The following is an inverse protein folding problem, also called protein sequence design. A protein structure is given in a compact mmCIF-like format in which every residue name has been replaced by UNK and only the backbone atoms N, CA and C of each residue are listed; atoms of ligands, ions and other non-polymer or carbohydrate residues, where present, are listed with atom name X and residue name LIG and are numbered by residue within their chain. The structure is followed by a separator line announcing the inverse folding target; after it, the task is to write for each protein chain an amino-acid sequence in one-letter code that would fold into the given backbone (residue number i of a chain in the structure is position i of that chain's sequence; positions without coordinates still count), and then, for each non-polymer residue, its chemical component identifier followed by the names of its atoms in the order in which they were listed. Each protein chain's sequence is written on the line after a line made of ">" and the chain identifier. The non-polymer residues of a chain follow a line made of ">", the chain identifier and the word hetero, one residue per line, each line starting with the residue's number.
data_IF_979976596886
#
_entry.id   IF_979976596886
#
_cell.length_a   1.000
_cell.length_b   1.000
_cell.length_c   1.000
_cell.angle_alpha   90.00
_cell.angle_beta   90.00
_cell.angle_gamma   90.00
#
_symmetry.space_group_name_H-M   'P 1'
#
loop_
_entity.id
_entity.type
_entity.pdbx_description
1 polymer ?
#
# COMPACT_ATOMS: atom_id res chain seq x y z
N UNK A 1 14.76 9.57 -12.09
CA UNK A 1 15.18 8.39 -11.41
C UNK A 1 15.27 7.31 -12.60
N UNK A 2 14.19 6.96 -13.25
CA UNK A 2 14.48 5.99 -14.14
C UNK A 2 15.45 6.15 -15.39
N UNK A 3 16.13 7.53 -16.02
CA UNK A 3 17.13 7.50 -16.74
C UNK A 3 18.44 7.64 -16.10
N UNK A 4 18.37 7.40 -14.51
CA UNK A 4 19.70 7.05 -13.90
C UNK A 4 19.86 5.52 -13.62
N UNK A 5 19.17 4.85 -14.32
CA UNK A 5 19.25 3.41 -13.98
C UNK A 5 19.05 2.81 -15.08
N UNK A 6 20.27 2.44 -15.82
CA UNK A 6 20.55 1.82 -16.98
C UNK A 6 19.56 0.58 -17.40
N UNK A 7 19.55 -0.14 -16.28
CA UNK A 7 18.85 -1.52 -16.26
C UNK A 7 17.26 -1.75 -16.13
N UNK A 8 16.60 -0.13 -15.89
CA UNK A 8 15.47 -0.31 -16.35
C UNK A 8 14.56 -0.40 -17.34
N UNK A 9 14.17 -1.17 -18.20
CA UNK A 9 13.63 -1.05 -19.34
C UNK A 9 12.29 -0.74 -19.64
N UNK A 10 11.56 -0.83 -18.81
CA UNK A 10 10.24 0.12 -18.83
C UNK A 10 9.61 0.59 -17.73
N UNK A 11 8.67 1.64 -18.27
CA UNK A 11 8.37 2.52 -16.94
C UNK A 11 6.52 2.55 -17.20
N UNK A 12 5.75 1.89 -16.14
CA UNK A 12 4.40 1.87 -16.39
C UNK A 12 4.03 3.13 -15.83
N UNK A 13 3.35 4.00 -16.44
CA UNK A 13 3.12 5.69 -15.98
C UNK A 13 1.04 5.46 -15.83
N UNK A 14 1.34 5.85 -14.72
CA UNK A 14 0.07 6.63 -14.31
C UNK A 14 -0.62 7.68 -14.31
N UNK A 15 -1.32 8.47 -15.15
CA UNK A 15 -1.88 10.07 -15.16
C UNK A 15 -2.96 9.77 -14.54
N UNK A 16 -2.40 10.29 -13.45
CA UNK A 16 -3.64 10.88 -11.98
C UNK A 16 -4.13 12.25 -11.83
N UNK A 17 -2.98 13.12 -12.86
CA UNK A 17 -3.46 14.66 -12.82
C UNK A 17 -3.67 15.28 -14.20
N UNK A 18 -3.60 14.15 -15.05
CA UNK A 18 -4.00 14.67 -16.59
C UNK A 18 -3.02 15.91 -16.85
N UNK A 19 -1.31 15.64 -16.02
CA UNK A 19 -0.54 16.75 -16.41
C UNK A 19 -0.15 16.48 -17.10
N UNK A 20 0.87 17.07 -18.36
CA UNK A 20 1.82 17.58 -19.66
C UNK A 20 3.10 16.88 -18.94
N UNK A 21 3.36 15.60 -19.20
CA UNK A 21 4.69 14.81 -18.77
C UNK A 21 5.87 14.40 -19.47
N UNK A 22 6.73 14.24 -19.52
CA UNK A 22 7.84 14.40 -20.60
C UNK A 22 7.18 12.51 -20.73
N UNK A 23 7.71 12.19 -22.15
CA UNK A 23 7.62 10.97 -22.78
C UNK A 23 8.29 10.46 -23.17
N UNK A 24 9.33 9.28 -23.23
CA UNK A 24 9.83 8.40 -23.93
C UNK A 24 9.44 7.25 -24.88
N UNK A 25 9.01 7.37 -26.43
CA UNK A 25 8.11 6.17 -26.24
C UNK A 25 8.68 4.69 -26.49
N UNK A 26 10.24 4.94 -26.42
CA UNK A 26 10.91 3.28 -26.56
C UNK A 26 10.80 2.69 -24.84
N UNK A 27 10.56 3.68 -23.59
CA UNK A 27 10.50 3.17 -22.29
C UNK A 27 9.19 3.30 -21.47
N UNK A 28 8.20 3.97 -22.17
CA UNK A 28 7.16 4.48 -21.14
C UNK A 28 5.97 3.73 -21.73
N UNK A 29 5.22 3.57 -20.60
CA UNK A 29 3.97 2.46 -20.85
C UNK A 29 2.72 3.11 -20.38
N UNK A 30 1.58 3.43 -21.08
CA UNK A 30 0.43 3.84 -20.42
C UNK A 30 -0.51 2.80 -19.90
N UNK A 31 -0.43 2.88 -18.16
CA UNK A 31 -1.64 1.75 -17.52
C UNK A 31 -2.56 1.88 -17.81
N UNK A 32 -3.27 2.81 -19.19
CA UNK A 32 -4.74 2.76 -19.50
C UNK A 32 -4.71 1.26 -20.51
N UNK A 33 -3.81 1.57 -21.26
CA UNK A 33 -3.63 0.72 -22.73
C UNK A 33 -3.10 -0.56 -21.78
N UNK A 34 -2.55 -0.99 -20.95
CA UNK A 34 -1.99 -2.47 -20.22
C UNK A 34 -3.77 -2.85 -19.77
N UNK A 35 -4.34 -1.98 -19.41
CA UNK A 35 -5.80 -2.43 -17.73
C UNK A 35 -6.96 -2.81 -19.27
N UNK A 36 -6.60 -2.14 -20.39
CA UNK A 36 -8.25 -2.60 -21.45
C UNK A 36 -7.68 -3.90 -22.04
N UNK A 37 -6.45 -4.33 -21.61
CA UNK A 37 -6.13 -6.13 -21.91
C UNK A 37 -6.96 -6.86 -21.06
N UNK A 38 -8.23 -7.15 -21.07
CA UNK A 38 -8.77 -8.06 -20.55
C UNK A 38 -8.01 -9.59 -20.25
N UNK A 39 -7.60 -10.36 -19.13
CA UNK A 39 -6.91 -11.31 -18.89
C UNK A 39 -7.31 -11.50 -17.69
N UNK A 40 -8.25 -12.14 -17.03
CA UNK A 40 -7.64 -13.53 -15.52
C UNK A 40 -7.36 -13.86 -16.18
N UNK A 41 -5.71 -13.78 -15.83
CA UNK A 41 -4.57 -14.74 -15.56
C UNK A 41 -4.57 -15.21 -14.56
N UNK A 42 -4.58 -16.92 -14.67
CA UNK A 42 -4.11 -17.75 -13.40
C UNK A 42 -3.25 -17.04 -12.71
N UNK A 43 -2.91 -17.62 -11.21
CA UNK A 43 -1.69 -16.90 -10.43
C UNK A 43 -0.77 -17.96 -10.06
N UNK A 44 0.53 -17.37 -10.21
CA UNK A 44 1.46 -18.65 -10.07
C UNK A 44 1.35 -18.82 -9.25
N UNK A 45 2.07 -20.23 -9.01
CA UNK A 45 2.75 -21.10 -7.49
C UNK A 45 4.00 -20.45 -7.32
N UNK A 46 4.23 -19.90 -6.26
CA UNK A 46 4.85 -19.85 -4.99
C UNK A 46 6.27 -20.44 -4.20
N UNK A 47 6.82 -20.74 -4.26
CA UNK A 47 7.27 -21.41 -2.58
C UNK A 47 7.25 -20.52 -1.53
N UNK A 48 6.93 -21.10 -0.68
CA UNK A 48 6.55 -20.43 0.39
C UNK A 48 8.47 -19.04 1.25
N UNK A 49 9.61 -19.34 0.65
CA UNK A 49 10.63 -18.51 0.77
C UNK A 49 11.13 -17.53 -0.13
N UNK A 50 10.18 -17.88 -1.78
CA UNK A 50 10.25 -16.51 -2.79
C UNK A 50 10.20 -15.44 -1.58
N UNK A 51 10.96 -13.98 -2.38
CA UNK A 51 10.33 -12.97 -1.89
C UNK A 51 9.47 -12.32 -2.73
N UNK A 52 8.33 -11.89 -1.98
CA UNK A 52 7.12 -10.95 -2.19
C UNK A 52 7.74 -9.95 -1.90
N UNK A 53 7.94 -8.90 -1.69
CA UNK A 53 8.51 -7.18 -0.99
C UNK A 53 9.55 -7.05 -0.58
N UNK A 54 9.81 -6.18 -0.94
CA UNK A 54 11.17 -5.90 -0.71
C UNK A 54 10.75 -4.32 0.21
N UNK A 55 11.07 -4.05 1.00
CA UNK A 55 10.87 -3.03 1.63
C UNK A 55 12.17 -1.92 2.14
N UNK A 56 12.64 -0.77 1.84
CA UNK A 56 13.49 -0.12 1.95
C UNK A 56 13.34 0.74 3.22
N UNK A 57 14.47 0.55 4.20
CA UNK A 57 14.44 1.61 5.19
C UNK A 57 15.63 2.22 5.53
N UNK A 58 15.52 3.47 6.18
CA UNK A 58 16.41 4.56 6.79
C UNK A 58 17.25 3.45 7.50
N UNK A 59 18.15 3.05 7.14
CA UNK A 59 19.49 2.72 7.65
C UNK A 59 20.23 3.67 8.41
N UNK A 60 20.74 3.56 9.67
CA UNK A 60 21.84 4.68 10.68
C UNK A 60 23.00 4.83 10.26
N UNK A 61 23.65 4.00 9.15
CA UNK A 61 24.88 4.05 8.15
C UNK A 61 24.99 4.75 7.05
N UNK A 62 23.89 5.61 6.78
CA UNK A 62 24.03 6.07 4.97
C UNK A 62 23.23 5.53 4.41
N UNK A 63 23.62 4.24 3.69
CA UNK A 63 22.68 3.31 2.97
C UNK A 63 21.37 2.96 2.98
N UNK A 64 20.26 2.91 2.27
CA UNK A 64 18.75 2.17 3.26
C UNK A 64 19.00 0.80 3.11
N UNK A 65 18.48 0.18 4.15
CA UNK A 65 18.61 -1.04 4.23
C UNK A 65 17.36 -1.83 3.63
N UNK A 66 17.35 -3.21 2.97
CA UNK A 66 16.35 -3.57 2.39
C UNK A 66 15.45 -4.91 3.55
N UNK A 67 14.39 -4.97 3.90
CA UNK A 67 13.68 -6.01 4.45
C UNK A 67 12.99 -6.54 3.23
N UNK A 68 13.55 -8.18 3.58
CA UNK A 68 12.71 -8.85 2.36
C UNK A 68 12.33 -10.07 3.08
N UNK A 69 10.36 -9.73 2.41
CA UNK A 69 9.59 -10.27 3.01
C UNK A 69 8.95 -11.63 1.99
N UNK A 70 8.78 -12.75 2.54
CA UNK A 70 8.51 -13.73 1.72
C UNK A 70 6.51 -14.24 1.72
N UNK A 71 6.53 -15.07 1.04
CA UNK A 71 5.03 -15.02 0.40
C UNK A 71 4.62 -16.04 1.46
N UNK A 72 4.82 -16.53 1.99
CA UNK A 72 4.14 -17.58 3.99
C UNK A 72 4.83 -16.45 4.85
N UNK A 73 5.66 -15.64 4.93
CA UNK A 73 6.15 -14.74 5.95
C UNK A 73 4.88 -13.78 6.32
N UNK A 74 4.77 -12.76 5.74
CA UNK A 74 4.20 -11.33 5.54
C UNK A 74 2.76 -11.37 5.70
N UNK A 75 2.18 -12.21 4.71
CA UNK A 75 0.95 -12.30 4.56
C UNK A 75 0.33 -12.75 5.86
N UNK A 76 0.80 -13.65 6.04
CA UNK A 76 -0.16 -14.99 7.17
C UNK A 76 0.15 -13.95 8.54
N UNK A 77 1.18 -13.69 8.70
CA UNK A 77 1.78 -12.50 9.73
C UNK A 77 0.66 -11.56 9.88
N UNK A 78 0.40 -11.08 8.94
CA UNK A 78 -0.57 -9.64 8.83
C UNK A 78 -1.84 -10.09 9.22
N UNK A 79 -2.37 -11.32 8.48
CA UNK A 79 -3.55 -11.52 8.71
C UNK A 79 -4.11 -11.94 10.50
N UNK A 80 -2.78 -12.96 10.92
CA UNK A 80 -3.01 -13.63 12.08
C UNK A 80 -2.75 -12.13 13.10
N UNK A 81 -2.17 -11.23 13.25
CA UNK A 81 -2.41 -9.94 14.14
C UNK A 81 -3.43 -9.25 13.49
N UNK A 82 -3.71 -8.90 12.42
CA UNK A 82 -5.35 -8.38 12.32
C UNK A 82 -6.32 -9.15 12.74
N UNK A 83 -6.48 -10.35 12.47
CA UNK A 83 -7.58 -11.14 12.88
C UNK A 83 -7.72 -11.78 14.14
N UNK A 84 -6.42 -12.32 14.69
CA UNK A 84 -6.10 -12.69 16.19
C UNK A 84 -6.41 -11.70 17.27
N UNK A 85 -5.55 -10.57 16.76
CA UNK A 85 -4.86 -9.53 17.81
C UNK A 85 -5.59 -8.19 17.93
N UNK A 86 -6.00 -8.29 16.41
CA UNK A 86 -7.28 -6.68 16.90
C UNK A 86 -8.24 -7.81 16.64
N UNK A 87 -9.09 -8.15 16.52
CA UNK A 87 -10.36 -8.93 16.24
C UNK A 87 -10.79 -8.37 14.74
N UNK A 88 -10.20 -8.20 14.20
CA UNK A 88 -10.65 -7.74 12.72
C UNK A 88 -11.33 -9.37 11.62
N UNK A 89 -12.84 -8.96 10.94
CA UNK A 89 -13.31 -9.71 10.90
C UNK A 89 -14.04 -9.45 9.20
N UNK A 90 -15.00 -10.20 8.79
CA UNK A 90 -15.24 -10.19 7.72
C UNK A 90 -16.07 -8.68 7.05
N UNK A 91 -17.14 -8.35 8.37
CA UNK A 91 -18.03 -6.85 8.53
C UNK A 91 -17.22 -5.90 8.48
N UNK A 92 -16.27 -6.06 9.02
CA UNK A 92 -15.17 -4.50 9.48
C UNK A 92 -14.72 -3.96 8.24
N UNK A 93 -14.16 -2.47 8.77
CA UNK A 93 -13.52 -1.86 7.40
C UNK A 93 -12.39 -1.65 8.67
N UNK A 94 -11.41 -1.43 8.18
CA UNK A 94 -10.13 -1.71 8.71
C UNK A 94 -9.08 -0.32 7.77
N UNK A 95 -9.02 0.97 8.70
CA UNK A 95 -8.02 1.56 8.02
C UNK A 95 -6.96 1.98 9.15
N UNK A 96 -5.91 2.40 8.19
CA UNK A 96 -4.62 2.84 8.55
C UNK A 96 -4.14 3.99 7.91
N UNK A 97 -3.96 5.59 9.28
CA UNK A 97 -3.53 6.26 8.39
C UNK A 97 -2.21 5.92 8.21
N UNK A 98 -1.80 5.43 6.63
CA UNK A 98 -0.27 5.13 6.11
C UNK A 98 -0.32 5.20 4.88
N UNK A 99 1.30 5.46 4.04
CA UNK A 99 1.00 5.21 3.18
C UNK A 99 1.39 3.96 2.58
N UNK A 100 1.39 3.41 1.35
CA UNK A 100 2.09 2.29 0.77
C UNK A 100 3.64 1.77 1.20
N UNK A 101 4.36 2.92 0.99
CA UNK A 101 5.96 3.30 1.17
C UNK A 101 6.10 2.66 2.65
N UNK A 102 5.59 2.61 3.86
CA UNK A 102 5.65 2.01 4.83
C UNK A 102 5.49 0.67 5.16
N UNK A 103 5.42 0.08 5.74
CA UNK A 103 5.00 -1.03 6.74
C UNK A 103 3.98 -1.08 6.78
N UNK A 104 2.80 -0.55 7.27
CA UNK A 104 1.73 -0.29 7.69
C UNK A 104 0.96 -0.79 6.32
N UNK A 105 1.44 -0.21 5.52
CA UNK A 105 0.53 0.44 4.07
C UNK A 105 0.28 -1.67 3.45
N UNK A 106 1.55 -2.36 3.64
CA UNK A 106 1.05 -4.04 3.25
C UNK A 106 0.42 -4.67 4.60
N UNK A 107 0.48 -3.87 5.25
CA UNK A 107 0.01 -5.14 6.59
C UNK A 107 -1.84 -4.43 6.71
N UNK A 108 -2.09 -3.25 6.48
CA UNK A 108 -3.28 -2.72 6.22
C UNK A 108 -3.72 -3.39 4.57
N UNK A 109 -3.26 -4.08 3.55
CA UNK A 109 -4.02 -4.77 2.24
C UNK A 109 -3.60 -6.09 3.15
N UNK A 110 -2.75 -6.74 3.78
CA UNK A 110 -2.97 -8.34 3.94
C UNK A 110 -3.92 -8.67 5.01
N UNK A 111 -3.29 -7.72 5.90
CA UNK A 111 -4.29 -7.91 7.44
C UNK A 111 -5.71 -7.90 7.13
N UNK A 112 -6.01 -6.51 6.71
CA UNK A 112 -7.44 -6.87 6.09
C UNK A 112 -8.40 -7.57 5.31
N UNK A 113 -7.60 -7.68 3.95
CA UNK A 113 -8.20 -8.05 2.73
C UNK A 113 -8.05 -9.88 3.00
N UNK A 114 -7.12 -10.52 3.71
CA UNK A 114 -6.85 -12.00 3.64
C UNK A 114 -8.08 -12.38 4.85
N UNK A 115 -8.38 -11.53 5.65
CA UNK A 115 -9.29 -11.64 6.76
C UNK A 115 -10.74 -11.44 6.27
N UNK A 116 -10.73 -11.36 5.10
CA UNK A 116 -12.25 -11.28 3.95
C UNK A 116 -12.91 -9.46 4.79
N UNK A 117 -12.09 -8.70 5.12
CA UNK A 117 -12.42 -7.27 5.38
C UNK A 117 -12.47 -6.44 4.44
N UNK A 118 -13.08 -5.27 4.33
CA UNK A 118 -12.72 -3.98 3.74
C UNK A 118 -12.07 -3.23 4.25
N UNK A 119 -10.55 -2.90 3.53
CA UNK A 119 -9.88 -1.89 3.92
C UNK A 119 -10.32 -0.39 3.62
N UNK A 120 -9.84 0.74 3.86
CA UNK A 120 -9.93 1.96 3.56
C UNK A 120 -8.78 2.87 2.79
N UNK A 121 -8.52 2.75 2.00
CA UNK A 121 -6.95 3.86 1.31
C UNK A 121 -7.62 5.17 1.74
N UNK A 122 -6.48 6.10 1.83
CA UNK A 122 -6.78 7.59 1.69
C UNK A 122 -5.72 8.33 0.99
N UNK A 123 -6.17 9.07 0.20
CA UNK A 123 -4.94 9.98 -0.17
C UNK A 123 -5.41 11.09 -0.11
N UNK A 124 -4.55 12.23 0.84
CA UNK A 124 -4.87 13.69 1.65
C UNK A 124 -4.11 13.66 3.38
N UNK A 125 -4.02 14.71 3.92
CA UNK A 125 -3.64 15.61 4.77
C UNK A 125 -5.07 14.73 6.01
N UNK A 126 -4.12 14.99 6.84
CA UNK A 126 -4.95 14.65 8.14
C UNK A 126 -5.73 16.08 8.36
N UNK A 127 -5.45 16.93 7.95
CA UNK A 127 -6.24 18.84 8.09
C UNK A 127 -6.47 19.26 7.29
N UNK A 128 -6.69 18.45 5.86
CA UNK A 128 -7.44 19.18 4.78
C UNK A 128 -8.96 17.85 4.21
N UNK A 129 -9.86 19.07 4.43
CA UNK A 129 -10.31 20.63 4.47
C UNK A 129 -10.29 21.47 6.06
N UNK A 130 -10.18 20.27 6.35
CA UNK A 130 -10.52 21.04 7.95
C UNK A 130 -9.77 19.35 9.15
N UNK A 131 -9.54 20.41 10.38
CA UNK A 131 -8.91 19.19 11.31
C UNK A 131 -9.29 17.79 11.80
N UNK A 132 -10.83 18.00 11.45
CA UNK A 132 -11.33 16.51 11.67
C UNK A 132 -11.57 15.86 10.87
N UNK A 133 -10.50 15.54 9.34
CA UNK A 133 -10.79 14.92 8.40
C UNK A 133 -10.82 13.68 8.92
N UNK A 134 -9.77 13.24 9.20
CA UNK A 134 -9.65 11.75 9.64
C UNK A 134 -11.23 11.02 10.43
N UNK A 135 -11.52 11.87 11.30
CA UNK A 135 -12.61 11.56 12.35
C UNK A 135 -14.04 11.20 11.16
N UNK A 136 -14.03 12.93 10.10
CA UNK A 136 -14.56 12.44 8.95
C UNK A 136 -14.84 11.20 8.39
N UNK A 137 -13.72 10.91 8.08
CA UNK A 137 -13.78 9.83 6.92
C UNK A 137 -14.34 8.19 7.75
N UNK A 138 -13.61 8.04 9.21
CA UNK A 138 -14.51 6.95 9.98
C UNK A 138 -15.72 7.13 9.77
N UNK A 139 -16.34 8.20 10.68
CA UNK A 139 -17.87 8.37 10.60
C UNK A 139 -18.36 8.29 9.07
N UNK A 140 -18.12 8.59 7.88
CA UNK A 140 -18.65 8.47 6.52
C UNK A 140 -18.78 6.78 6.13
N UNK A 141 -17.03 5.92 6.40
CA UNK A 141 -17.09 4.99 6.16
C UNK A 141 -17.58 3.98 7.46
N UNK A 142 -17.97 3.94 8.36
CA UNK A 142 -18.66 3.21 9.64
C UNK A 142 -17.16 2.32 9.92
N UNK A 143 -16.04 2.75 9.75
CA UNK A 143 -14.55 2.64 10.04
C UNK A 143 -14.70 2.02 11.41
N UNK A 144 -14.26 0.87 11.90
CA UNK A 144 -14.21 0.03 12.90
C UNK A 144 -13.17 -0.35 13.75
N UNK A 145 -11.84 -0.38 13.46
CA UNK A 145 -10.68 -0.61 13.12
C UNK A 145 -9.55 0.75 12.69
N UNK A 146 -9.70 1.55 13.22
CA UNK A 146 -8.66 2.84 13.44
C UNK A 146 -7.26 3.16 13.74
N UNK A 147 -6.31 2.81 12.60
CA UNK A 147 -4.96 3.20 12.68
C UNK A 147 -4.48 4.67 12.47
N UNK A 148 -3.93 4.85 14.00
CA UNK A 148 -2.95 6.24 13.57
C UNK A 148 -1.81 6.71 14.34
N UNK A 149 -0.66 7.39 13.89
CA UNK A 149 0.41 7.35 14.85
C UNK A 149 -0.07 8.37 15.75
N UNK A 150 1.12 8.25 16.93
CA UNK A 150 0.97 8.67 18.30
C UNK A 150 1.20 10.10 18.05
N UNK A 151 2.14 10.32 16.91
CA UNK A 151 2.44 12.10 16.96
C UNK A 151 1.85 12.93 16.04
N UNK A 152 0.59 12.20 15.29
CA UNK A 152 -0.49 12.50 14.53
C UNK A 152 -1.58 12.88 15.72
N UNK A 153 -1.56 11.93 16.62
CA UNK A 153 -2.89 12.04 18.07
C UNK A 153 -2.32 13.61 18.23
N UNK A 154 -1.16 13.69 18.90
CA UNK A 154 -0.62 14.66 19.91
C UNK A 154 -0.55 16.10 18.96
N UNK A 155 -0.71 16.10 17.31
CA UNK A 155 -1.43 17.53 17.00
C UNK A 155 -2.48 17.53 16.26
N UNK A 156 -3.44 17.04 16.26
CA UNK A 156 -4.95 16.99 16.56
C UNK A 156 -5.30 18.04 17.52
#
# INVERSE_FOLDING_TARGET
>A
AAVLSPTVEKVIVISRLNADTPWNDERDVDWQEMRNSEKYEQTDRMDSQEALMLLYTSGTTGKPKVAVHTHSCFPIKAAFDAGIGMDVKREDVLFWYTDMGWMMGPFLVYGGLVNGATILLYEGTPDFPNPDRIWELVAKHNVSHLGISPTLIRSL
#
